data_IF_831616267527
#
_entry.id   IF_831616267527
#
_cell.length_a   1.000
_cell.length_b   1.000
_cell.length_c   1.000
_cell.angle_alpha   90.00
_cell.angle_beta   90.00
_cell.angle_gamma   90.00
#
_symmetry.space_group_name_H-M   'P 1'
#
loop_
_entity.id
_entity.type
_entity.pdbx_description
1 polymer ?
#
# COMPACT_ATOMS: atom_id res chain seq x y z
N UNK A 1 2.93 -35.87 -4.16
CA UNK A 1 1.76 -34.98 -3.86
C UNK A 1 1.40 -34.60 -2.57
N UNK A 2 1.29 -35.17 -1.48
CA UNK A 2 0.94 -34.54 -0.28
C UNK A 2 2.00 -33.21 0.16
N UNK A 3 3.41 -33.12 0.16
CA UNK A 3 3.88 -32.00 -0.02
C UNK A 3 3.16 -30.24 -0.17
N UNK A 4 2.84 -30.81 -1.95
CA UNK A 4 2.55 -28.82 -2.34
C UNK A 4 1.05 -28.73 -1.79
N UNK A 5 0.21 -29.74 -1.24
CA UNK A 5 -1.16 -29.12 -0.51
C UNK A 5 -0.96 -28.40 0.84
N UNK A 6 0.29 -28.82 1.59
CA UNK A 6 0.55 -27.82 2.86
C UNK A 6 1.34 -26.36 2.08
N UNK A 7 2.12 -26.23 1.51
CA UNK A 7 2.82 -24.96 0.97
C UNK A 7 1.84 -24.45 0.77
N UNK A 8 0.80 -24.60 -0.21
CA UNK A 8 -0.85 -23.90 -0.21
C UNK A 8 -1.33 -23.17 0.81
N UNK A 9 -1.89 -23.93 1.80
CA UNK A 9 -2.02 -23.65 3.12
C UNK A 9 -1.58 -22.57 3.76
N UNK A 10 -0.52 -23.11 3.89
CA UNK A 10 0.72 -22.16 4.36
C UNK A 10 0.86 -20.41 3.91
N UNK A 11 0.77 -20.35 2.42
CA UNK A 11 0.21 -18.87 1.62
C UNK A 11 -0.79 -18.43 1.88
N UNK A 12 -1.77 -19.48 1.88
CA UNK A 12 -3.24 -18.98 2.18
C UNK A 12 -3.30 -17.78 3.34
N UNK A 13 -2.68 -18.95 4.46
CA UNK A 13 -2.77 -18.36 6.20
C UNK A 13 -2.14 -16.76 5.86
N UNK A 14 -0.89 -16.82 5.63
CA UNK A 14 0.11 -15.60 5.25
C UNK A 14 -0.84 -14.45 4.40
N UNK A 15 -1.96 -14.84 3.43
CA UNK A 15 -2.76 -14.27 2.48
C UNK A 15 -3.48 -13.22 3.77
N UNK A 16 -4.60 -14.67 4.14
CA UNK A 16 -5.13 -13.91 5.17
C UNK A 16 -4.93 -13.00 6.86
N UNK A 17 -3.79 -12.90 6.56
CA UNK A 17 -3.15 -12.27 7.59
C UNK A 17 -2.96 -11.31 6.93
N UNK A 18 -2.59 -10.98 5.86
CA UNK A 18 -2.22 -9.37 4.57
C UNK A 18 -3.28 -8.65 4.89
N UNK A 19 -4.37 -9.97 4.24
CA UNK A 19 -5.65 -9.43 3.86
C UNK A 19 -6.81 -8.65 5.29
N UNK A 20 -6.60 -9.02 5.97
CA UNK A 20 -6.72 -8.87 7.54
C UNK A 20 -6.45 -7.73 7.99
N UNK A 21 -4.92 -7.76 7.69
CA UNK A 21 -4.47 -6.48 8.26
C UNK A 21 -4.72 -5.17 7.55
N UNK A 22 -5.30 -5.59 5.75
CA UNK A 22 -5.59 -4.62 4.63
C UNK A 22 -6.83 -4.20 5.53
N UNK A 23 -7.75 -4.85 5.95
CA UNK A 23 -9.37 -4.96 6.60
C UNK A 23 -8.76 -3.98 7.92
N UNK A 24 -8.23 -3.84 8.48
CA UNK A 24 -7.76 -3.05 9.86
C UNK A 24 -7.95 -1.63 9.45
N UNK A 25 -6.94 -1.94 8.12
CA UNK A 25 -6.24 -0.26 8.18
C UNK A 25 -7.76 0.45 6.79
N UNK A 26 -8.92 0.27 6.88
CA UNK A 26 -10.06 0.47 6.31
C UNK A 26 -10.95 1.09 7.15
N UNK A 27 -11.00 1.13 8.39
CA UNK A 27 -11.52 1.30 9.55
C UNK A 27 -11.27 2.93 9.89
N UNK A 28 -10.03 3.01 10.45
CA UNK A 28 -10.01 4.32 10.11
C UNK A 28 -9.94 5.46 9.66
N UNK A 29 -10.53 5.21 7.83
CA UNK A 29 -10.46 6.37 7.14
C UNK A 29 -12.08 6.92 6.92
N UNK A 30 -12.66 5.84 8.46
CA UNK A 30 -14.46 6.35 7.93
C UNK A 30 -15.11 7.14 8.98
N UNK A 31 -14.10 7.86 9.36
CA UNK A 31 -14.27 8.77 10.84
C UNK A 31 -14.03 10.03 10.51
N UNK A 32 -14.29 10.86 9.50
CA UNK A 32 -14.30 12.23 9.22
C UNK A 32 -15.38 12.97 8.64
N UNK A 33 -16.57 12.77 9.73
CA UNK A 33 -17.53 13.73 9.32
C UNK A 33 -18.31 14.49 9.91
N UNK A 34 -17.91 15.71 10.04
CA UNK A 34 -18.48 16.75 11.76
C UNK A 34 -19.97 16.68 11.56
N UNK A 35 -20.42 15.71 12.33
CA UNK A 35 -22.31 16.08 12.41
C UNK A 35 -22.27 17.46 13.20
N UNK A 36 -23.24 18.12 12.79
CA UNK A 36 -23.44 19.72 13.56
C UNK A 36 -24.16 19.08 14.64
N UNK A 37 -24.04 20.14 15.79
CA UNK A 37 -24.68 20.35 17.37
C UNK A 37 -25.68 20.66 17.16
N UNK A 38 -26.89 19.91 17.30
CA UNK A 38 -28.08 20.82 17.87
C UNK A 38 -28.44 20.81 19.39
N UNK A 39 -28.20 21.66 19.57
CA UNK A 39 -28.56 22.33 21.26
C UNK A 39 -30.37 21.41 21.37
N UNK A 40 -30.98 21.31 22.30
CA UNK A 40 -31.75 20.78 22.63
C UNK A 40 -31.84 20.29 24.07
N UNK A 41 -31.83 21.02 25.24
CA UNK A 41 -32.97 21.64 26.33
C UNK A 41 -32.94 20.25 27.31
N UNK A 42 -32.91 20.37 28.33
CA UNK A 42 -32.84 19.64 29.85
C UNK A 42 -34.71 19.28 29.67
N UNK A 43 -35.07 17.73 30.08
CA UNK A 43 -35.70 17.64 31.49
C UNK A 43 -35.47 16.32 32.48
N UNK A 44 -35.67 16.41 33.17
CA UNK A 44 -35.33 16.12 34.78
C UNK A 44 -36.54 14.76 35.10
N UNK A 45 -35.70 13.52 35.16
CA UNK A 45 -37.12 12.55 35.61
C UNK A 45 -36.18 11.61 36.41
N UNK A 46 -35.87 11.28 37.21
CA UNK A 46 -35.40 9.76 38.23
C UNK A 46 -36.54 8.66 37.90
N UNK A 47 -35.63 7.52 37.22
CA UNK A 47 -36.01 6.44 37.92
C UNK A 47 -35.13 5.48 37.67
N UNK A 48 -34.54 4.69 38.76
CA UNK A 48 -33.44 3.57 38.78
C UNK A 48 -33.92 2.52 38.19
N UNK A 49 -32.97 1.74 37.36
CA UNK A 49 -33.06 0.49 36.97
C UNK A 49 -31.53 -0.24 37.17
N UNK A 50 -31.26 -1.19 37.52
CA UNK A 50 -29.94 -1.65 37.28
C UNK A 50 -29.89 -2.50 36.19
N UNK A 51 -29.27 -1.58 35.30
CA UNK A 51 -28.73 -2.39 33.95
C UNK A 51 -27.48 -2.96 34.16
N UNK A 52 -27.57 -4.10 33.77
CA UNK A 52 -26.17 -5.34 33.86
C UNK A 52 -25.43 -4.48 32.49
N UNK A 53 -24.36 -3.67 32.69
CA UNK A 53 -23.34 -3.35 31.67
C UNK A 53 -22.47 -4.53 31.23
N UNK A 54 -22.10 -4.98 29.65
CA UNK A 54 -21.55 -6.28 29.71
C UNK A 54 -20.12 -5.41 29.86
N UNK A 55 -19.49 -6.37 30.53
CA UNK A 55 -18.09 -6.07 31.28
C UNK A 55 -16.98 -5.97 30.03
N UNK A 56 -17.08 -4.87 29.33
CA UNK A 56 -15.78 -4.17 28.20
C UNK A 56 -14.64 -4.53 29.24
N UNK A 57 -13.53 -5.70 28.51
CA UNK A 57 -12.27 -5.72 29.30
C UNK A 57 -11.49 -4.36 28.72
N UNK A 58 -11.77 -3.28 30.14
CA UNK A 58 -10.51 -2.48 29.97
C UNK A 58 -9.27 -2.22 29.92
N UNK A 59 -8.91 -1.85 28.72
CA UNK A 59 -7.00 -1.84 28.79
C UNK A 59 -6.91 -0.85 28.75
N UNK A 60 -6.57 -0.54 30.20
CA UNK A 60 -5.68 0.78 30.77
C UNK A 60 -4.49 0.42 30.44
N UNK A 61 -4.09 1.56 29.53
CA UNK A 61 -2.70 1.73 29.27
C UNK A 61 -2.21 2.16 30.13
N UNK A 62 -1.46 2.05 31.49
CA UNK A 62 -0.97 3.45 32.43
C UNK A 62 0.27 3.49 31.99
N UNK A 63 0.55 4.78 31.64
CA UNK A 63 1.44 5.11 31.51
C UNK A 63 2.29 5.51 32.77
N UNK A 64 2.82 4.58 33.31
CA UNK A 64 4.07 5.25 34.46
C UNK A 64 5.29 5.32 34.21
N UNK A 65 5.68 6.61 34.08
CA UNK A 65 7.23 7.19 33.51
C UNK A 65 8.18 6.28 33.76
N UNK A 66 8.76 6.12 33.43
CA UNK A 66 9.79 5.05 33.50
C UNK A 66 11.04 5.88 34.36
N UNK A 67 11.44 4.73 35.58
CA UNK A 67 12.25 5.35 36.84
C UNK A 67 13.59 4.99 36.24
N UNK A 68 14.06 3.70 35.00
CA UNK A 68 15.08 3.04 35.35
C UNK A 68 15.53 3.51 33.67
N UNK A 69 16.87 3.41 33.99
CA UNK A 69 17.22 3.62 31.86
C UNK A 69 17.17 2.30 31.30
N UNK A 70 16.49 1.23 32.06
CA UNK A 70 16.34 -0.29 30.82
C UNK A 70 14.69 -0.17 30.87
N UNK A 71 14.07 0.86 31.49
CA UNK A 71 12.50 1.02 30.99
C UNK A 71 12.11 2.27 29.96
N UNK A 72 13.42 3.31 29.92
CA UNK A 72 13.50 4.18 28.87
C UNK A 72 13.56 3.18 27.54
N UNK A 73 14.67 2.57 28.06
CA UNK A 73 14.69 1.62 26.13
C UNK A 73 14.24 0.63 25.94
N UNK A 74 13.12 0.13 26.58
CA UNK A 74 11.61 -0.33 25.87
C UNK A 74 10.68 -0.05 25.83
N UNK A 75 10.70 1.24 26.44
CA UNK A 75 9.80 2.70 25.89
C UNK A 75 9.79 3.21 24.71
N UNK A 76 10.70 3.19 24.48
CA UNK A 76 12.13 3.60 22.99
C UNK A 76 11.48 2.41 22.05
N UNK A 77 12.36 1.51 22.33
CA UNK A 77 11.95 -0.14 21.59
C UNK A 77 10.69 0.18 21.13
N UNK A 78 9.12 0.12 22.09
CA UNK A 78 8.16 -0.42 21.50
C UNK A 78 7.57 0.86 20.38
N UNK A 79 8.18 2.59 21.04
CA UNK A 79 7.53 3.41 20.19
C UNK A 79 8.44 2.95 18.72
N UNK A 80 9.70 2.87 18.30
CA UNK A 80 10.16 2.68 17.27
C UNK A 80 9.22 1.12 16.60
N UNK A 81 9.32 0.17 17.31
CA UNK A 81 8.41 -0.62 16.59
C UNK A 81 7.11 -0.50 16.01
N UNK A 82 6.25 0.41 16.81
CA UNK A 82 4.85 0.79 16.55
C UNK A 82 4.85 1.97 15.26
N UNK A 83 5.88 2.66 15.63
CA UNK A 83 6.68 3.38 14.32
C UNK A 83 6.55 2.51 13.02
N UNK A 84 7.67 1.72 12.83
CA UNK A 84 7.46 1.25 11.33
C UNK A 84 6.80 0.30 11.39
N UNK A 85 5.69 -0.57 12.12
CA UNK A 85 4.54 -1.47 11.90
C UNK A 85 3.14 -0.27 11.32
N UNK A 86 3.33 1.52 11.87
CA UNK A 86 2.71 1.86 11.03
C UNK A 86 2.89 2.90 9.44
N UNK A 87 4.25 2.51 9.26
CA UNK A 87 4.84 2.61 7.96
C UNK A 87 4.53 1.83 7.01
N UNK A 88 4.97 0.34 7.58
CA UNK A 88 4.90 -0.72 7.00
C UNK A 88 4.12 -0.46 5.33
N UNK A 89 2.60 -0.34 5.81
CA UNK A 89 1.57 -0.55 4.69
C UNK A 89 2.39 0.61 3.76
N UNK A 90 2.35 1.86 4.23
CA UNK A 90 3.13 2.85 3.21
C UNK A 90 4.06 2.38 2.09
N UNK A 91 4.74 1.68 3.02
CA UNK A 91 6.05 1.39 2.02
C UNK A 91 5.73 0.00 1.24
N UNK A 92 5.24 -0.59 1.26
CA UNK A 92 4.30 -1.61 0.65
C UNK A 92 3.82 -1.58 -0.49
N UNK A 93 3.58 -0.27 -0.54
CA UNK A 93 2.75 0.25 -1.90
C UNK A 93 3.34 1.00 -2.49
N UNK A 94 4.62 1.45 -1.77
CA UNK A 94 5.56 2.64 -2.89
C UNK A 94 6.45 1.64 -3.43
N UNK A 95 6.52 0.24 -3.11
CA UNK A 95 7.86 -0.58 -3.65
C UNK A 95 6.96 -1.64 -4.19
N UNK A 96 5.76 -1.84 -4.64
CA UNK A 96 4.97 -2.50 -5.51
C UNK A 96 4.60 -1.48 -6.61
N UNK A 97 4.10 -2.45 -7.71
CA UNK A 97 2.91 -1.82 -8.79
C UNK A 97 2.12 -1.08 -8.35
N UNK A 98 0.82 -1.02 -7.07
CA UNK A 98 -0.36 -0.59 -6.56
C UNK A 98 -0.25 1.16 -7.18
N UNK A 99 0.78 2.10 -6.65
CA UNK A 99 0.62 3.06 -7.08
C UNK A 99 0.66 3.38 -8.72
N UNK A 100 0.51 3.04 -9.81
CA UNK A 100 0.68 2.22 -11.79
C UNK A 100 -0.91 2.56 -11.50
N UNK A 101 -1.21 1.17 -10.89
CA UNK A 101 -2.61 0.89 -10.93
C UNK A 101 -3.90 2.32 -9.98
N UNK A 102 -3.54 2.23 -9.12
CA UNK A 102 -4.06 3.39 -8.41
C UNK A 102 -4.48 4.50 -8.93
N UNK A 103 -3.13 5.19 -10.03
CA UNK A 103 -2.87 6.33 -10.70
C UNK A 103 -3.70 6.17 -11.84
N UNK A 104 -3.75 4.87 -12.72
CA UNK A 104 -4.44 4.57 -14.05
C UNK A 104 -5.62 4.75 -13.88
N UNK A 105 -6.30 4.36 -13.07
CA UNK A 105 -7.58 3.55 -12.64
C UNK A 105 -8.24 5.45 -11.99
N UNK A 106 -7.74 5.87 -10.93
CA UNK A 106 -8.08 7.46 -11.17
C UNK A 106 -8.23 8.39 -12.94
N UNK A 107 -7.00 8.21 -13.41
CA UNK A 107 -7.32 8.86 -14.99
C UNK A 107 -8.92 8.21 -15.23
N UNK A 108 -8.81 6.97 -15.84
CA UNK A 108 -10.03 6.74 -16.23
C UNK A 108 -11.50 7.31 -15.45
N UNK A 109 -11.53 7.06 -14.29
CA UNK A 109 -12.49 7.72 -13.71
C UNK A 109 -12.82 8.86 -14.14
N UNK A 110 -11.60 9.76 -14.03
CA UNK A 110 -11.78 11.13 -14.54
C UNK A 110 -12.00 11.41 -16.18
N UNK A 111 -11.77 10.63 -17.48
CA UNK A 111 -11.93 10.52 -18.18
C UNK A 111 -13.23 10.08 -18.94
N UNK A 112 -13.77 9.20 -18.15
CA UNK A 112 -15.16 9.13 -18.09
C UNK A 112 -16.23 9.94 -17.29
N UNK A 113 -15.46 11.19 -17.00
CA UNK A 113 -16.62 12.47 -15.83
C UNK A 113 -17.39 11.78 -15.11
N UNK A 114 -17.06 10.53 -14.71
CA UNK A 114 -17.63 9.99 -13.40
C UNK A 114 -16.93 10.53 -12.01
N UNK A 115 -17.66 11.40 -11.50
CA UNK A 115 -17.22 12.15 -10.00
C UNK A 115 -17.50 11.72 -9.21
N UNK A 116 -18.11 10.39 -8.71
CA UNK A 116 -19.12 10.10 -7.69
C UNK A 116 -18.78 8.66 -7.42
N UNK A 117 -19.24 7.80 -8.75
CA UNK A 117 -19.07 6.41 -9.05
C UNK A 117 -18.07 6.04 -10.34
N UNK A 118 -17.08 4.75 -10.08
CA UNK A 118 -17.11 4.29 -8.81
C UNK A 118 -16.43 4.91 -8.05
N UNK A 119 -17.28 4.78 -6.40
CA UNK A 119 -16.00 5.03 -4.94
C UNK A 119 -14.30 4.78 -5.58
N UNK A 120 -13.80 5.95 -4.89
CA UNK A 120 -12.53 5.50 -4.85
C UNK A 120 -11.83 3.94 -3.99
N UNK A 121 -12.46 3.85 -3.03
CA UNK A 121 -12.25 2.42 -2.18
C UNK A 121 -12.38 1.54 -3.10
N UNK A 122 -13.44 1.44 -4.21
CA UNK A 122 -13.57 0.11 -5.45
C UNK A 122 -12.45 0.08 -5.87
N UNK A 123 -12.44 0.97 -6.75
CA UNK A 123 -10.71 1.91 -7.59
C UNK A 123 -9.33 0.95 -6.95
N UNK A 124 -9.32 1.48 -5.52
CA UNK A 124 -8.15 1.01 -5.09
C UNK A 124 -7.84 -0.90 -4.37
N UNK A 125 -9.74 -1.07 -4.56
CA UNK A 125 -9.86 -2.71 -4.34
C UNK A 125 -9.07 -3.02 -5.65
N UNK A 126 -9.68 -2.99 -6.76
CA UNK A 126 -9.21 -3.55 -8.09
C UNK A 126 -7.73 -2.94 -8.31
N UNK A 127 -6.90 -1.81 -7.91
CA UNK A 127 -5.40 -1.55 -7.92
C UNK A 127 -4.50 -2.93 -7.16
N UNK A 128 -5.28 -3.08 -6.08
CA UNK A 128 -4.84 -3.86 -4.81
C UNK A 128 -4.80 -5.48 -5.71
N UNK A 129 -6.14 -5.89 -5.72
CA UNK A 129 -6.00 -7.27 -6.75
C UNK A 129 -5.31 -7.05 -7.88
N UNK A 130 -5.04 -6.44 -8.98
CA UNK A 130 -4.38 -6.29 -9.86
C UNK A 130 -2.48 -6.54 -8.96
N UNK A 131 -2.29 -5.91 -7.96
CA UNK A 131 -0.95 -5.44 -7.74
C UNK A 131 -0.99 -7.09 -7.34
N UNK A 132 -1.59 -7.79 -6.38
CA UNK A 132 -1.60 -8.82 -5.88
C UNK A 132 -0.91 -9.75 -6.78
N UNK A 133 -1.91 -9.54 -7.99
CA UNK A 133 -1.49 -11.05 -9.41
C UNK A 133 -0.46 -10.86 -9.69
N UNK A 134 0.03 -9.33 -10.42
CA UNK A 134 1.33 -9.42 -11.15
C UNK A 134 3.15 -9.46 -9.49
N UNK A 135 2.52 -9.14 -8.24
CA UNK A 135 3.37 -9.48 -7.77
C UNK A 135 3.74 -10.81 -7.00
N UNK A 136 2.66 -11.83 -7.29
CA UNK A 136 2.38 -12.94 -6.66
C UNK A 136 3.96 -13.93 -6.86
N UNK A 137 4.52 -13.60 -7.72
CA UNK A 137 5.76 -14.84 -8.56
C UNK A 137 6.95 -14.13 -7.39
N UNK A 138 7.01 -12.90 -7.27
CA UNK A 138 8.00 -12.01 -6.30
C UNK A 138 8.00 -12.32 -4.62
N UNK A 139 5.89 -12.54 -4.42
CA UNK A 139 6.16 -13.12 -3.28
C UNK A 139 6.45 -14.83 -2.83
N UNK A 140 6.10 -15.60 -3.77
CA UNK A 140 6.58 -16.60 -3.77
C UNK A 140 8.13 -16.79 -3.27
N UNK A 141 8.75 -16.25 -4.11
CA UNK A 141 10.35 -16.58 -3.82
C UNK A 141 10.84 -15.38 -2.67
N UNK A 142 10.22 -14.72 -1.62
CA UNK A 142 10.28 -13.75 -1.18
C UNK A 142 9.96 -15.23 0.05
N UNK A 143 9.10 -15.86 0.01
CA UNK A 143 8.30 -16.59 1.10
C UNK A 143 9.45 -17.92 0.89
N UNK A 144 9.30 -18.81 -0.19
CA UNK A 144 10.54 -19.73 -0.36
C UNK A 144 12.36 -19.17 -0.14
N UNK A 145 12.64 -18.20 -0.17
CA UNK A 145 13.98 -18.37 -0.19
C UNK A 145 14.07 -17.53 1.04
N UNK A 146 13.45 -16.90 1.77
CA UNK A 146 13.65 -16.08 3.51
C UNK A 146 12.44 -16.45 4.13
N UNK A 147 11.28 -16.23 3.72
CA UNK A 147 10.13 -16.92 5.45
C UNK A 147 10.51 -18.23 5.68
N UNK A 148 10.11 -19.16 4.59
CA UNK A 148 10.49 -20.62 5.18
C UNK A 148 11.87 -20.89 5.40
N UNK A 149 13.16 -20.78 5.52
CA UNK A 149 14.14 -21.19 5.97
C UNK A 149 14.45 -20.75 7.27
N UNK A 150 13.88 -18.82 7.66
CA UNK A 150 13.90 -18.21 8.59
C UNK A 150 12.85 -19.23 9.58
N UNK A 151 11.73 -19.81 9.58
CA UNK A 151 11.07 -20.15 10.19
C UNK A 151 11.24 -21.85 10.19
N UNK A 152 12.26 -22.49 9.91
CA UNK A 152 13.00 -23.51 9.75
C UNK A 152 14.14 -23.20 11.17
N UNK A 153 14.68 -22.41 11.45
CA UNK A 153 15.99 -21.88 11.86
C UNK A 153 17.19 -22.52 11.35
N UNK A 154 16.92 -22.23 9.73
CA UNK A 154 18.46 -22.48 9.21
C UNK A 154 19.30 -21.32 8.60
N UNK A 155 18.57 -20.08 8.40
CA UNK A 155 19.30 -18.67 8.19
C UNK A 155 19.17 -17.54 9.96
N UNK A 156 19.57 -16.86 9.53
CA UNK A 156 19.25 -16.02 10.94
C UNK A 156 18.76 -14.44 9.96
N UNK A 157 18.42 -13.92 11.00
CA UNK A 157 16.95 -12.44 10.40
C UNK A 157 17.83 -11.49 9.31
N UNK A 158 18.96 -11.52 10.03
CA UNK A 158 19.78 -10.38 8.71
C UNK A 158 19.77 -11.15 7.19
N UNK A 159 20.12 -12.63 6.94
CA UNK A 159 20.31 -13.08 5.79
C UNK A 159 19.05 -13.43 5.21
N UNK A 160 17.76 -12.96 6.19
CA UNK A 160 16.39 -13.91 5.58
C UNK A 160 16.18 -12.01 5.21
N UNK A 161 16.77 -11.03 5.65
CA UNK A 161 16.10 -9.48 5.30
C UNK A 161 16.59 -9.53 3.88
N UNK A 162 18.17 -9.89 3.44
CA UNK A 162 18.92 -10.23 2.25
C UNK A 162 18.32 -11.11 1.34
N UNK A 163 17.73 -12.25 1.21
CA UNK A 163 17.26 -12.86 0.72
C UNK A 163 16.00 -12.39 -0.04
N UNK A 164 15.01 -11.49 1.25
CA UNK A 164 13.99 -11.07 0.89
C UNK A 164 13.63 -9.51 0.11
N UNK A 165 15.07 -9.10 0.63
CA UNK A 165 15.23 -7.82 -0.46
C UNK A 165 16.15 -8.08 -1.86
N UNK A 166 15.95 -8.90 -2.27
CA UNK A 166 17.07 -9.44 -3.76
C UNK A 166 15.77 -9.55 -4.55
N UNK A 167 15.04 -10.00 -4.18
CA UNK A 167 13.54 -10.36 -5.22
C UNK A 167 12.96 -9.26 -5.39
N UNK A 168 12.71 -8.08 -4.22
CA UNK A 168 12.01 -6.82 -4.33
C UNK A 168 12.62 -5.71 -5.47
N UNK A 169 14.13 -5.70 -5.21
CA UNK A 169 15.14 -4.95 -5.98
C UNK A 169 14.77 -6.03 -7.40
N UNK A 170 15.16 -6.87 -7.78
CA UNK A 170 14.89 -7.46 -8.95
C UNK A 170 13.52 -6.94 -9.46
N UNK A 171 12.46 -7.00 -8.86
CA UNK A 171 11.17 -6.41 -9.77
C UNK A 171 11.20 -5.02 -9.67
N UNK A 172 11.65 -4.34 -9.13
CA UNK A 172 11.63 -2.92 -9.31
C UNK A 172 12.42 -2.36 -10.41
N UNK A 173 13.90 -3.13 -10.51
CA UNK A 173 14.51 -2.88 -11.87
C UNK A 173 13.87 -3.72 -13.00
N UNK A 174 13.21 -4.83 -12.50
CA UNK A 174 12.79 -4.58 -14.09
C UNK A 174 11.35 -4.02 -14.62
N UNK A 175 10.64 -3.66 -13.57
CA UNK A 175 9.54 -2.48 -14.16
C UNK A 175 10.20 -0.88 -14.75
N UNK A 176 11.26 -0.83 -14.50
CA UNK A 176 12.18 0.39 -14.79
C UNK A 176 12.35 0.14 -16.18
N UNK A 177 12.49 -1.44 -17.03
CA UNK A 177 12.48 -1.55 -18.51
C UNK A 177 13.58 -0.91 -18.62
N UNK A 178 15.25 -1.32 -17.96
CA UNK A 178 16.31 -0.57 -18.03
C UNK A 178 16.95 0.68 -18.33
N UNK A 179 15.18 1.59 -18.08
CA UNK A 179 15.70 3.31 -18.22
C UNK A 179 16.29 3.05 -16.66
N UNK A 180 17.80 3.59 -17.08
CA UNK A 180 18.57 3.86 -15.80
C UNK A 180 18.22 5.66 -15.48
N UNK A 181 17.59 6.19 -16.10
CA UNK A 181 17.79 7.99 -16.12
C UNK A 181 17.29 8.07 -14.76
N UNK A 182 16.39 7.72 -14.06
CA UNK A 182 16.15 8.34 -12.75
C UNK A 182 17.66 7.33 -11.80
N UNK A 183 17.81 6.18 -11.97
CA UNK A 183 18.74 6.16 -10.76
C UNK A 183 19.98 6.70 -11.00
N UNK A 184 20.60 7.13 -12.16
CA UNK A 184 21.72 8.08 -13.00
C UNK A 184 21.48 9.17 -11.99
N UNK A 185 19.98 9.71 -12.02
CA UNK A 185 19.76 10.84 -11.73
C UNK A 185 20.16 10.80 -9.97
N UNK A 186 19.65 10.24 -9.41
CA UNK A 186 19.86 10.12 -7.56
C UNK A 186 20.51 9.66 -7.23
N UNK A 187 22.09 8.61 -8.38
CA UNK A 187 23.17 8.56 -8.14
C UNK A 187 23.93 9.67 -8.11
N UNK A 188 23.89 10.93 -9.08
CA UNK A 188 24.73 11.94 -9.25
C UNK A 188 24.18 13.09 -7.95
N UNK A 189 22.81 12.78 -7.69
CA UNK A 189 22.67 13.84 -6.13
C UNK A 189 23.58 13.62 -5.22
N UNK A 190 23.51 11.95 -4.89
CA UNK A 190 24.45 11.29 -3.81
C UNK A 190 26.28 11.60 -4.48
N UNK A 191 26.38 12.08 -5.04
CA UNK A 191 27.94 12.18 -5.91
C UNK A 191 28.63 10.79 -5.71
N UNK A 192 27.22 9.66 -6.35
CA UNK A 192 28.09 8.49 -6.27
C UNK A 192 28.51 8.30 -7.90
N UNK A 193 29.36 7.36 -8.57
CA UNK A 193 29.95 7.23 -9.81
C UNK A 193 28.74 6.53 -10.38
N UNK A 194 28.54 6.16 -11.29
CA UNK A 194 27.91 5.12 -12.47
C UNK A 194 27.53 4.01 -11.81
N UNK A 195 26.31 3.36 -11.78
CA UNK A 195 26.50 2.12 -11.50
C UNK A 195 26.53 1.19 -12.41
N UNK A 196 27.51 0.21 -12.24
CA UNK A 196 27.80 -0.87 -13.59
C UNK A 196 26.90 -1.87 -13.68
N UNK A 197 26.46 -2.80 -12.51
CA UNK A 197 25.61 -3.82 -12.09
C UNK A 197 23.90 -3.07 -11.23
N UNK A 198 23.32 -3.95 -11.05
CA UNK A 198 22.19 -3.85 -10.20
C UNK A 198 22.51 -3.56 -8.33
N UNK A 199 23.75 -4.41 -8.53
CA UNK A 199 24.66 -4.67 -7.08
C UNK A 199 25.31 -3.48 -6.71
N UNK A 200 25.69 -2.66 -7.56
CA UNK A 200 25.76 -1.37 -7.24
C UNK A 200 24.76 0.04 -6.68
N UNK A 201 23.88 -0.47 -6.89
CA UNK A 201 22.85 0.58 -6.83
C UNK A 201 22.63 0.38 -5.38
N UNK A 202 22.86 1.00 -4.58
CA UNK A 202 22.20 1.06 -3.07
C UNK A 202 20.18 0.90 -3.23
N UNK A 203 19.80 -0.23 -2.00
CA UNK A 203 18.06 0.03 -1.96
C UNK A 203 17.58 1.45 -2.06
N UNK A 204 18.22 2.26 -0.90
CA UNK A 204 17.45 3.73 -0.84
C UNK A 204 17.81 4.88 -1.94
N UNK A 205 18.59 4.54 -3.15
CA UNK A 205 18.43 5.45 -4.60
C UNK A 205 17.56 4.06 -5.15
N UNK A 206 17.15 2.82 -5.27
CA UNK A 206 16.53 2.34 -5.79
C UNK A 206 14.86 2.33 -5.76
N UNK A 207 14.92 2.83 -4.83
CA UNK A 207 13.13 3.11 -4.03
C UNK A 207 12.56 4.40 -4.67
N UNK A 208 13.54 5.66 -4.31
CA UNK A 208 12.85 6.67 -4.97
C UNK A 208 12.81 6.84 -6.73
N UNK A 209 13.66 5.93 -7.29
CA UNK A 209 13.98 6.27 -8.61
C UNK A 209 13.04 5.14 -9.22
N UNK A 210 12.53 3.73 -8.61
CA UNK A 210 11.40 3.58 -8.91
C UNK A 210 10.28 4.17 -8.93
N UNK A 211 10.01 4.54 -7.89
CA UNK A 211 8.62 5.61 -7.47
C UNK A 211 8.49 6.66 -8.29
N UNK A 212 9.54 7.59 -8.86
CA UNK A 212 9.54 8.23 -9.63
C UNK A 212 9.03 7.70 -11.24
N UNK A 213 9.77 6.38 -11.74
CA UNK A 213 9.75 5.85 -12.75
C UNK A 213 8.31 5.35 -12.88
N UNK A 214 7.25 4.80 -11.86
CA UNK A 214 6.27 4.55 -12.20
C UNK A 214 5.50 5.55 -12.32
N UNK A 215 5.45 6.78 -11.49
CA UNK A 215 4.47 7.78 -11.81
C UNK A 215 4.88 8.53 -13.22
N UNK A 216 5.76 8.63 -13.81
CA UNK A 216 5.88 8.97 -14.79
C UNK A 216 5.24 7.89 -16.26
N UNK A 217 5.43 6.66 -15.82
CA UNK A 217 4.37 5.88 -16.22
C UNK A 217 3.26 5.81 -16.13
N UNK A 218 2.82 5.66 -14.98
CA UNK A 218 1.23 6.33 -14.73
C UNK A 218 0.64 7.38 -15.49
N UNK A 219 1.41 8.38 -15.45
CA UNK A 219 0.62 9.71 -15.93
C UNK A 219 0.83 9.74 -17.44
N UNK A 220 1.95 9.10 -18.11
CA UNK A 220 1.93 8.70 -19.39
C UNK A 220 0.70 8.13 -19.92
N UNK A 221 0.39 7.11 -19.50
CA UNK A 221 -0.55 5.82 -19.62
C UNK A 221 -1.96 6.97 -19.65
N UNK A 222 -2.03 7.52 -18.22
CA UNK A 222 -3.23 8.19 -17.94
C UNK A 222 -3.78 9.37 -18.58
N UNK A 223 -2.70 10.04 -18.84
CA UNK A 223 -2.55 11.55 -20.07
C UNK A 223 -3.39 10.36 -21.59
N UNK A 224 -2.56 9.64 -21.95
CA UNK A 224 -3.03 8.93 -23.46
C UNK A 224 -4.38 8.45 -23.40
N UNK A 225 -5.21 8.09 -22.62
CA UNK A 225 -6.14 7.47 -21.64
C UNK A 225 -7.31 8.74 -21.75
N UNK A 226 -6.56 9.78 -21.04
CA UNK A 226 -7.71 10.65 -21.06
C UNK A 226 -7.88 11.35 -22.69
N UNK A 227 -7.06 11.90 -23.42
CA UNK A 227 -6.98 12.35 -24.68
C UNK A 227 -8.03 11.39 -25.85
N UNK A 228 -7.55 9.65 -25.34
CA UNK A 228 -8.19 8.90 -26.23
C UNK A 228 -9.57 9.02 -25.84
N UNK A 229 -10.36 9.41 -24.79
CA UNK A 229 -11.39 9.23 -24.76
C UNK A 229 -11.97 10.96 -24.89
N UNK A 230 -11.72 11.96 -24.82
CA UNK A 230 -11.71 13.20 -25.33
C UNK A 230 -12.01 13.25 -26.71
N UNK A 231 -11.22 12.76 -27.53
CA UNK A 231 -11.68 12.68 -29.06
C UNK A 231 -13.02 11.66 -29.51
N UNK A 232 -13.08 10.83 -28.90
CA UNK A 232 -14.15 9.67 -28.83
C UNK A 232 -15.55 10.76 -28.34
N UNK A 233 -15.13 11.32 -27.19
CA UNK A 233 -16.66 12.74 -27.31
C UNK A 233 -16.65 13.30 -28.11
N UNK A 234 -15.84 13.87 -28.40
CA UNK A 234 -15.89 15.04 -29.56
C UNK A 234 -16.39 14.41 -31.33
N UNK A 235 -16.15 13.29 -31.10
CA UNK A 235 -16.46 12.68 -32.96
C UNK A 235 -18.08 12.38 -32.40
N UNK A 236 -18.00 11.84 -31.33
CA UNK A 236 -19.66 11.72 -31.32
C UNK A 236 -20.68 12.78 -30.88
N UNK A 237 -20.23 13.88 -30.31
CA UNK A 237 -21.01 15.56 -30.10
C UNK A 237 -21.12 16.01 -31.75
N UNK A 238 -20.15 16.02 -32.63
CA UNK A 238 -20.02 16.18 -33.45
C UNK A 238 -21.16 15.58 -34.71
N UNK A 239 -21.09 14.13 -34.26
CA UNK A 239 -21.88 13.72 -35.19
C UNK A 239 -23.32 13.34 -34.97
N UNK A 240 -23.68 13.44 -33.76
CA UNK A 240 -25.00 14.03 -33.06
C UNK A 240 -25.63 15.45 -33.64
N UNK A 241 -24.27 16.26 -33.63
CA UNK A 241 -25.15 17.83 -34.16
C UNK A 241 -25.49 18.11 -35.64
N UNK A 242 -24.19 17.12 -36.42
CA UNK A 242 -24.82 17.23 -38.38
C UNK A 242 -25.87 16.10 -38.30
N UNK A 243 -26.08 14.96 -37.41
CA UNK A 243 -27.38 14.77 -37.56
C UNK A 243 -28.65 15.38 -37.44
N UNK A 244 -28.54 16.05 -36.44
CA UNK A 244 -30.07 17.27 -35.70
C UNK A 244 -29.54 18.04 -36.88
N UNK A 245 -28.90 18.84 -37.54
CA UNK A 245 -28.92 19.77 -38.39
C UNK A 245 -29.39 19.20 -39.68
N UNK A 246 -29.15 17.85 -40.23
CA UNK A 246 -30.14 17.78 -41.46
C UNK A 246 -31.75 17.15 -40.93
#
# INVERSE_FOLDING_TARGET
MKKKSVDMIQVKRFFIVLVLFSLFFTKEFAQSFPQGSTQGTMEMGNTVRPSESPVVPNISVEITSPQTGNEVAFSVRLLLLLTILTLAPSILILVTCFLRFSIVLDFIKRALSLQQVPPTAVLNGIAFFMTLFIMWPTFTKIYDDAYKPLSENQITIEEAYKKAEAPLRLFMYSQMQNDTSYINMFMNMAKMSKPNTLSDVPTYILVPSYILHELTVAFIIGVLLYISFIIIVMVVVFGVYFCLSF
#
